data_IF_008142606871
#
_entry.id   IF_008142606871
#
_cell.length_a   1.000
_cell.length_b   1.000
_cell.length_c   1.000
_cell.angle_alpha   90.00
_cell.angle_beta   90.00
_cell.angle_gamma   90.00
#
_symmetry.space_group_name_H-M   'P 1'
#
loop_
_entity.id
_entity.type
_entity.pdbx_description
1 polymer ?
#
# COMPACT_ATOMS: atom_id res chain seq x y z
N UNK A 1 -6.29 -10.46 -10.47
CA UNK A 1 -6.11 -9.31 -10.05
C UNK A 1 -7.70 -8.90 -9.76
N UNK A 2 -8.21 -8.20 -8.83
CA UNK A 2 -9.38 -7.99 -8.12
C UNK A 2 -9.88 -6.93 -7.91
N UNK A 3 -11.20 -6.54 -7.31
CA UNK A 3 -11.61 -5.16 -6.33
C UNK A 3 -10.75 -5.32 -5.43
N UNK A 4 -10.36 -6.72 -4.89
CA UNK A 4 -9.83 -6.42 -3.55
C UNK A 4 -8.15 -6.10 -3.27
N UNK A 5 -7.45 -6.60 -4.67
CA UNK A 5 -6.20 -6.01 -4.88
C UNK A 5 -6.36 -4.31 -4.45
N UNK A 6 -7.38 -3.51 -5.77
CA UNK A 6 -7.55 -1.89 -5.33
C UNK A 6 -7.81 -1.29 -4.09
N UNK A 7 -8.27 -2.39 -2.97
CA UNK A 7 -8.71 -1.97 -1.59
C UNK A 7 -7.54 -2.32 -0.71
N UNK A 8 -6.66 -3.56 -1.20
CA UNK A 8 -5.34 -3.51 -0.35
C UNK A 8 -4.52 -2.29 -0.84
N UNK A 9 -4.40 -2.21 -2.39
CA UNK A 9 -3.28 -0.72 -2.40
C UNK A 9 -4.02 0.27 -1.48
N UNK A 10 -4.94 0.70 -1.79
CA UNK A 10 -5.36 1.95 -1.01
C UNK A 10 -5.01 1.71 0.42
N UNK A 11 -5.80 1.06 1.15
CA UNK A 11 -4.98 0.64 2.30
C UNK A 11 -3.61 0.40 2.53
N UNK A 12 -2.62 0.25 1.72
CA UNK A 12 -1.07 0.22 1.68
C UNK A 12 -0.71 1.66 1.70
N UNK A 13 -1.57 2.50 0.98
CA UNK A 13 -0.96 4.14 1.01
C UNK A 13 -1.46 4.91 2.09
N UNK A 14 -2.91 4.53 2.24
CA UNK A 14 -3.25 5.20 3.29
C UNK A 14 -2.46 5.16 4.65
N UNK A 15 -1.75 3.71 5.55
CA UNK A 15 -1.47 3.39 5.89
C UNK A 15 -0.12 3.97 6.02
N UNK A 16 0.72 3.95 4.71
CA UNK A 16 1.90 4.34 4.95
C UNK A 16 2.12 6.16 4.21
N UNK A 17 1.12 6.40 4.52
CA UNK A 17 0.99 8.48 4.64
C UNK A 17 0.18 8.96 5.29
N UNK A 18 0.26 8.08 6.72
CA UNK A 18 -0.55 8.59 7.83
C UNK A 18 0.28 9.36 8.96
N UNK A 19 0.20 11.01 8.88
CA UNK A 19 1.18 11.11 9.93
C UNK A 19 1.18 10.70 11.03
N UNK A 20 1.32 10.85 12.31
CA UNK A 20 1.80 10.86 13.25
C UNK A 20 0.99 10.96 14.57
N UNK A 21 -0.06 10.29 15.12
CA UNK A 21 -1.08 10.51 15.93
C UNK A 21 -2.80 10.09 15.63
N UNK A 22 -3.10 9.57 15.96
CA UNK A 22 -4.50 9.01 16.00
C UNK A 22 -5.42 9.69 16.78
N UNK A 23 -6.18 10.52 15.74
CA UNK A 23 -7.29 11.64 16.87
C UNK A 23 -8.66 10.84 16.40
N UNK A 24 -9.73 10.51 16.71
CA UNK A 24 -10.97 10.46 16.88
C UNK A 24 -11.81 11.00 15.83
N UNK A 25 -11.08 12.14 15.02
CA UNK A 25 -11.74 12.91 14.12
C UNK A 25 -11.04 12.06 12.97
N UNK A 26 -10.26 11.95 12.68
CA UNK A 26 -9.39 11.15 11.55
C UNK A 26 -10.21 9.86 10.65
N UNK A 27 -10.95 9.44 11.37
CA UNK A 27 -12.18 8.11 10.69
C UNK A 27 -12.26 8.49 10.01
N UNK A 28 -13.41 9.44 9.93
CA UNK A 28 -14.14 9.95 8.97
C UNK A 28 -13.28 10.04 7.74
N UNK A 29 -12.38 11.26 7.61
CA UNK A 29 -11.46 11.58 6.49
C UNK A 29 -10.94 10.54 5.77
N UNK A 30 -10.41 9.51 6.57
CA UNK A 30 -9.62 8.48 6.08
C UNK A 30 -10.60 7.18 5.26
N UNK A 31 -11.66 7.23 5.86
CA UNK A 31 -13.25 6.19 5.09
C UNK A 31 -13.20 6.91 4.03
N UNK A 32 -13.35 8.71 3.45
CA UNK A 32 -14.06 9.34 2.65
C UNK A 32 -13.23 9.32 2.27
N UNK A 33 -11.35 9.36 2.13
CA UNK A 33 -10.47 8.98 1.23
C UNK A 33 -10.25 8.06 0.82
N UNK A 34 -10.73 6.93 1.41
CA UNK A 34 -10.64 5.77 0.96
C UNK A 34 -11.88 5.21 -0.19
N UNK A 35 -13.04 5.73 0.09
CA UNK A 35 -13.99 5.79 -1.01
C UNK A 35 -13.45 7.05 -2.20
N UNK A 36 -12.61 7.83 -2.67
CA UNK A 36 -11.87 8.64 -3.53
C UNK A 36 -10.73 7.68 -4.21
N UNK A 37 -10.19 7.50 -3.61
CA UNK A 37 -8.76 6.50 -3.91
C UNK A 37 -9.67 5.37 -4.58
N UNK A 38 -10.44 4.22 -3.78
CA UNK A 38 -10.82 3.45 -4.59
C UNK A 38 -11.71 3.59 -5.86
N UNK A 39 -12.34 4.49 -6.05
CA UNK A 39 -12.96 4.98 -7.39
C UNK A 39 -11.94 5.34 -7.83
N UNK A 40 -11.01 5.93 -8.23
CA UNK A 40 -9.63 6.65 -8.63
C UNK A 40 -9.45 5.31 -9.20
N UNK A 41 -8.53 4.38 -8.60
CA UNK A 41 -7.71 3.55 -8.84
C UNK A 41 -8.24 2.72 -9.42
N UNK A 42 -9.78 2.53 -9.08
CA UNK A 42 -10.68 1.22 -9.51
C UNK A 42 -10.83 1.95 -11.11
N UNK A 43 -10.87 3.06 -11.19
CA UNK A 43 -11.38 3.68 -13.12
C UNK A 43 -10.17 3.62 -13.50
N UNK A 44 -9.06 3.81 -13.46
CA UNK A 44 -7.58 3.60 -14.15
C UNK A 44 -7.27 2.39 -14.26
N UNK A 45 -7.85 1.58 -13.33
CA UNK A 45 -7.34 0.09 -13.33
C UNK A 45 -8.02 -0.83 -14.41
N UNK A 46 -9.03 -0.60 -14.67
CA UNK A 46 -10.61 -1.21 -15.07
C UNK A 46 -10.55 -0.87 -16.84
N UNK A 47 -10.37 1.10 -17.15
CA UNK A 47 -10.87 1.92 -18.19
C UNK A 47 -9.68 2.27 -19.18
N UNK A 48 -8.52 2.83 -18.12
CA UNK A 48 -7.52 3.39 -18.58
C UNK A 48 -6.78 2.57 -19.61
N UNK A 49 -5.58 2.80 -20.66
CA UNK A 49 -4.91 2.61 -20.99
C UNK A 49 -3.86 2.28 -20.13
N UNK A 50 -2.96 1.26 -21.19
CA UNK A 50 -1.89 0.63 -20.25
C UNK A 50 -0.74 1.18 -19.63
N UNK A 51 -0.50 2.11 -20.28
CA UNK A 51 0.79 3.31 -20.28
C UNK A 51 -0.21 4.28 -19.24
N UNK A 52 -1.26 4.35 -19.17
CA UNK A 52 -1.97 5.59 -17.61
C UNK A 52 -2.27 4.79 -16.35
N UNK A 53 -1.87 3.57 -16.01
CA UNK A 53 -2.13 2.17 -15.39
C UNK A 53 -1.08 3.00 -14.28
N UNK A 54 -0.22 4.05 -13.87
CA UNK A 54 0.72 4.54 -12.89
C UNK A 54 -0.38 5.79 -11.59
N UNK A 55 0.42 5.91 -10.97
CA UNK A 55 0.76 7.36 -9.99
C UNK A 55 0.27 8.40 -10.25
N UNK A 56 1.14 8.67 -11.51
CA UNK A 56 0.89 10.16 -11.92
C UNK A 56 -0.50 10.69 -12.56
N UNK A 57 -0.97 9.69 -13.33
CA UNK A 57 -2.17 9.85 -13.77
C UNK A 57 -3.36 9.47 -12.70
N UNK A 58 -3.07 8.91 -11.46
CA UNK A 58 -3.65 9.04 -9.98
C UNK A 58 -3.99 10.47 -9.58
N UNK A 59 -2.63 11.38 -9.56
CA UNK A 59 -2.43 12.64 -9.05
C UNK A 59 -3.14 13.80 -10.10
N UNK A 60 -2.92 13.38 -11.36
CA UNK A 60 -4.12 14.17 -12.31
C UNK A 60 -5.09 14.05 -12.51
N UNK A 61 -5.53 12.87 -11.81
CA UNK A 61 -6.97 13.13 -11.61
C UNK A 61 -7.64 13.56 -10.54
N UNK A 62 -6.64 13.70 -9.69
CA UNK A 62 -7.24 14.75 -8.60
C UNK A 62 -7.03 15.72 -8.15
N UNK A 63 -6.17 16.47 -9.27
CA UNK A 63 -5.36 17.94 -9.41
C UNK A 63 -6.89 17.93 -10.19
N UNK A 64 -7.56 17.31 -11.34
CA UNK A 64 -8.71 17.64 -12.45
C UNK A 64 -10.46 17.77 -11.05
N UNK A 65 -10.21 17.47 -10.12
CA UNK A 65 -11.40 17.16 -9.60
C UNK A 65 -11.65 18.49 -8.80
N UNK A 66 -11.52 19.31 -9.42
CA UNK A 66 -12.10 20.59 -8.87
C UNK A 66 -13.67 20.37 -7.76
N UNK A 67 -14.15 21.53 -6.87
CA UNK A 67 -14.88 21.47 -6.06
C UNK A 67 -15.28 23.04 -6.17
N UNK A 68 -16.74 23.47 -6.73
CA UNK A 68 -16.95 24.43 -6.08
C UNK A 68 -18.08 24.51 -5.25
N UNK A 69 -18.22 25.63 -4.42
CA UNK A 69 -18.77 25.54 -3.09
C UNK A 69 -20.12 25.88 -3.03
N UNK A 70 -20.20 26.65 -3.82
CA UNK A 70 -21.55 28.29 -4.00
C UNK A 70 -22.15 27.77 -5.24
N UNK A 71 -21.79 26.13 -6.26
CA UNK A 71 -22.43 25.47 -7.59
C UNK A 71 -22.71 23.94 -7.65
N UNK A 72 -23.43 23.13 -7.02
CA UNK A 72 -23.49 21.98 -6.77
C UNK A 72 -23.62 21.55 -8.10
N UNK A 73 -23.75 21.92 -9.25
CA UNK A 73 -24.29 21.72 -10.50
C UNK A 73 -23.03 21.93 -11.44
N UNK A 74 -21.81 22.17 -10.95
CA UNK A 74 -20.86 22.26 -11.04
C UNK A 74 -20.14 20.47 -11.37
N UNK A 75 -19.74 19.97 -12.81
CA UNK A 75 -19.09 19.51 -13.07
C UNK A 75 -17.76 19.31 -13.61
N UNK A 76 -17.08 18.67 -12.64
CA UNK A 76 -15.43 18.86 -13.32
C UNK A 76 -15.05 17.24 -13.96
N UNK A 77 -13.38 17.53 -14.86
CA UNK A 77 -13.44 16.23 -16.09
C UNK A 77 -14.06 14.87 -15.05
N UNK A 78 -13.43 15.20 -13.89
CA UNK A 78 -13.53 13.50 -13.15
C UNK A 78 -15.04 13.39 -13.30
N UNK A 79 -15.76 14.58 -12.62
CA UNK A 79 -17.37 13.87 -12.44
C UNK A 79 -17.82 13.33 -14.26
N UNK A 80 -17.59 14.28 -15.32
CA UNK A 80 -18.16 13.73 -16.00
C UNK A 80 -17.35 12.90 -16.92
N UNK A 81 -16.27 12.08 -16.91
CA UNK A 81 -15.33 10.25 -16.90
C UNK A 81 -16.31 9.62 -16.28
N UNK A 82 -16.84 9.84 -14.82
CA UNK A 82 -17.40 9.24 -14.18
C UNK A 82 -19.17 8.65 -14.61
N UNK A 83 -18.99 9.67 -14.99
CA UNK A 83 -20.93 10.11 -15.54
C UNK A 83 -21.00 9.59 -17.16
N UNK A 84 -20.11 9.58 -17.93
CA UNK A 84 -19.86 8.41 -19.16
C UNK A 84 -20.09 7.27 -18.43
N UNK A 85 -18.83 6.85 -17.44
CA UNK A 85 -18.74 5.47 -17.52
C UNK A 85 -20.34 4.87 -16.48
N UNK A 86 -20.56 5.70 -16.13
CA UNK A 86 -22.34 5.24 -15.39
C UNK A 86 -23.07 4.58 -16.65
N UNK A 87 -23.51 5.95 -17.32
CA UNK A 87 -24.38 5.58 -18.64
C UNK A 87 -23.89 4.06 -19.86
N UNK A 88 -22.39 3.99 -19.14
CA UNK A 88 -22.48 2.62 -20.48
C UNK A 88 -22.06 1.16 -19.19
N UNK A 89 -21.92 1.70 -17.85
CA UNK A 89 -21.71 0.32 -17.29
C UNK A 89 -22.50 0.93 -15.53
N UNK A 90 -23.71 1.25 -15.19
CA UNK A 90 -23.88 1.17 -14.04
C UNK A 90 -23.69 0.95 -12.54
N UNK A 91 -23.56 -0.55 -12.99
CA UNK A 91 -22.88 -1.75 -11.46
C UNK A 91 -21.24 -1.19 -11.59
N UNK A 92 -20.56 -0.63 -12.10
CA UNK A 92 -19.54 -0.89 -12.25
C UNK A 92 -18.89 -0.10 -10.60
N UNK A 93 -17.58 -0.86 -10.56
CA UNK A 93 -17.12 -1.42 -9.24
C UNK A 93 -16.57 0.56 -8.60
N UNK A 94 -16.16 1.37 -10.03
CA UNK A 94 -15.47 2.02 -9.48
C UNK A 94 -16.58 3.42 -9.45
N UNK A 95 -17.68 3.47 -10.33
CA UNK A 95 -18.83 4.12 -10.12
C UNK A 95 -19.57 4.20 -8.87
N UNK A 96 -19.78 2.87 -8.25
CA UNK A 96 -20.22 3.18 -7.03
C UNK A 96 -19.80 3.18 -5.88
N UNK A 97 -18.01 3.24 -5.98
CA UNK A 97 -17.62 3.94 -4.63
C UNK A 97 -17.30 5.60 -5.32
N UNK A 98 -17.28 6.05 -6.52
CA UNK A 98 -17.33 7.84 -6.44
C UNK A 98 -18.87 8.35 -6.20
N UNK A 99 -19.71 7.72 -6.57
CA UNK A 99 -21.02 7.69 -6.04
C UNK A 99 -21.41 7.75 -4.67
N UNK A 100 -20.74 7.23 -3.60
CA UNK A 100 -20.66 7.32 -2.26
C UNK A 100 -19.75 8.52 -2.00
N UNK A 101 -18.51 8.84 -2.43
CA UNK A 101 -18.02 10.25 -2.39
C UNK A 101 -19.07 11.30 -2.42
N UNK A 102 -19.52 11.77 -3.93
CA UNK A 102 -20.43 12.49 -4.49
C UNK A 102 -21.69 12.61 -3.64
N UNK A 103 -21.68 12.20 -1.97
CA UNK A 103 -22.50 12.21 -0.88
C UNK A 103 -22.11 13.67 0.09
N UNK A 104 -21.01 13.97 -0.28
CA UNK A 104 -20.14 14.52 0.66
C UNK A 104 -20.49 16.07 -0.05
N UNK A 105 -21.14 17.02 0.63
CA UNK A 105 -21.79 18.41 0.36
C UNK A 105 -19.94 19.04 0.13
N UNK A 106 -20.26 20.16 -0.98
CA UNK A 106 -18.90 20.48 -1.49
C UNK A 106 -17.80 21.01 -0.43
N UNK A 107 -18.04 21.87 0.15
CA UNK A 107 -17.22 21.89 1.71
C UNK A 107 -16.42 20.81 1.75
N UNK A 108 -17.18 19.63 1.69
CA UNK A 108 -16.98 18.07 2.75
C UNK A 108 -15.71 17.48 1.43
N UNK A 109 -16.39 17.88 0.10
CA UNK A 109 -15.80 17.13 -0.75
C UNK A 109 -14.58 17.57 -1.10
N UNK A 110 -14.49 19.33 -0.96
CA UNK A 110 -12.76 20.12 -1.06
C UNK A 110 -12.09 19.49 0.12
N UNK A 111 -12.53 19.19 0.85
CA UNK A 111 -11.40 18.84 2.40
C UNK A 111 -11.35 17.38 1.95
N UNK A 112 -11.65 16.62 1.78
CA UNK A 112 -11.46 15.16 1.14
C UNK A 112 -10.39 15.51 0.03
N UNK A 113 -10.54 16.37 -0.92
CA UNK A 113 -9.82 16.35 -2.17
C UNK A 113 -8.42 16.92 -1.48
N UNK A 114 -8.45 18.02 -0.62
CA UNK A 114 -6.88 18.57 0.12
C UNK A 114 -6.29 17.60 0.88
N UNK A 115 -6.75 16.41 1.22
CA UNK A 115 -6.55 15.26 1.86
C UNK A 115 -5.80 14.38 1.25
N UNK A 116 -6.49 14.22 0.51
CA UNK A 116 -6.03 12.97 -0.55
C UNK A 116 -4.89 13.79 -1.17
N UNK A 117 -4.60 15.13 -1.61
CA UNK A 117 -3.24 15.92 -2.43
C UNK A 117 -2.42 15.83 -1.60
N UNK A 118 -2.63 16.15 -0.45
CA UNK A 118 -1.37 16.08 0.71
C UNK A 118 -1.20 15.06 1.14
N UNK A 119 -1.35 13.51 0.75
CA UNK A 119 -0.83 12.30 1.16
C UNK A 119 -0.08 11.82 0.05
N UNK A 120 -0.71 12.47 -1.16
CA UNK A 120 0.27 11.42 -2.59
C UNK A 120 1.43 13.44 -2.94
N UNK A 121 1.15 14.23 -2.12
CA UNK A 121 2.53 14.96 -2.27
C UNK A 121 3.97 14.56 -2.59
N UNK A 122 4.47 13.45 -2.07
CA UNK A 122 5.71 13.18 -1.92
C UNK A 122 5.66 12.50 -3.43
N UNK A 123 4.27 11.97 -4.05
CA UNK A 123 4.44 11.63 -5.63
C UNK A 123 4.61 12.85 -6.48
N UNK A 124 4.61 14.12 -6.14
CA UNK A 124 4.70 15.72 -7.02
C UNK A 124 6.43 15.67 -7.84
N UNK A 125 7.18 15.06 -6.71
CA UNK A 125 8.73 15.03 -6.92
C UNK A 125 8.76 14.41 -8.43
N UNK A 126 9.67 15.33 -8.81
CA UNK A 126 9.69 14.45 -10.05
C UNK A 126 11.00 12.85 -10.29
N UNK A 127 11.44 13.06 -9.64
CA UNK A 127 12.44 11.22 -9.51
C UNK A 127 11.50 10.65 -9.34
N UNK A 128 10.51 11.07 -8.11
CA UNK A 128 9.81 9.62 -7.83
C UNK A 128 8.34 9.32 -9.27
N UNK A 129 8.04 10.09 -9.67
CA UNK A 129 7.31 10.37 -10.88
C UNK A 129 7.95 9.55 -12.17
N UNK A 130 9.21 9.82 -12.27
CA UNK A 130 10.04 8.90 -13.00
C UNK A 130 10.18 7.81 -12.36
N UNK A 131 10.60 7.28 -11.42
CA UNK A 131 10.57 5.98 -11.22
C UNK A 131 9.24 5.33 -10.75
N UNK A 132 8.24 5.99 -10.88
CA UNK A 132 7.02 5.09 -10.88
C UNK A 132 6.21 4.84 -12.63
N UNK A 133 6.67 5.84 -13.49
CA UNK A 133 6.67 5.56 -14.63
C UNK A 133 5.84 4.59 -15.50
N UNK A 134 6.78 2.99 -15.31
CA UNK A 134 6.89 2.38 -16.15
C UNK A 134 7.62 0.72 -15.16
N UNK A 135 6.56 0.03 -14.89
CA UNK A 135 6.86 -0.94 -14.39
C UNK A 135 7.74 -1.97 -14.92
N UNK A 136 8.79 -2.13 -14.65
CA UNK A 136 9.91 -3.17 -15.02
C UNK A 136 10.44 -3.97 -14.24
N UNK A 137 9.70 -3.85 -12.16
CA UNK A 137 10.16 -5.17 -11.55
C UNK A 137 10.18 -6.27 -11.54
N UNK A 138 9.07 -6.96 -12.84
CA UNK A 138 8.28 -7.48 -12.95
C UNK A 138 8.46 -8.62 -11.76
N UNK A 139 7.80 -8.04 -10.68
CA UNK A 139 7.86 -8.58 -8.84
C UNK A 139 7.09 -10.57 -9.11
N UNK A 140 5.66 -10.29 -10.28
CA UNK A 140 5.53 -11.69 -9.79
C UNK A 140 6.42 -12.41 -10.51
N UNK A 141 7.28 -12.69 -11.23
CA UNK A 141 8.28 -13.39 -11.80
C UNK A 141 9.31 -14.15 -10.91
N UNK A 142 9.73 -13.38 -9.61
CA UNK A 142 10.89 -14.00 -8.56
C UNK A 142 10.42 -15.37 -7.99
N UNK A 143 8.78 -15.68 -8.64
CA UNK A 143 9.01 -17.18 -7.95
C UNK A 143 9.07 -18.41 -9.07
N UNK A 144 9.45 -17.54 -10.22
CA UNK A 144 9.57 -18.61 -11.40
C UNK A 144 11.13 -18.93 -12.02
N UNK A 145 11.88 -18.21 -11.74
CA UNK A 145 12.94 -18.40 -12.01
C UNK A 145 13.89 -17.91 -10.73
N UNK A 146 15.37 -18.01 -10.76
CA UNK A 146 15.97 -17.37 -9.92
C UNK A 146 16.54 -15.65 -10.36
N UNK A 147 16.27 -15.09 -9.04
CA UNK A 147 16.08 -14.09 -9.04
C UNK A 147 16.26 -13.57 -8.47
N UNK A 148 17.28 -12.09 -8.19
CA UNK A 148 17.63 -11.43 -7.03
C UNK A 148 17.24 -9.94 -7.36
N UNK A 149 16.64 -9.50 -6.27
CA UNK A 149 16.16 -7.94 -6.47
C UNK A 149 16.94 -7.31 -5.28
N UNK A 150 17.24 -6.33 -5.58
CA UNK A 150 17.61 -5.84 -4.57
C UNK A 150 17.05 -4.32 -4.07
N UNK A 151 16.89 -3.76 -3.09
CA UNK A 151 16.11 -2.94 -2.65
C UNK A 151 16.70 -2.08 -1.69
N UNK A 152 17.24 -0.70 -2.60
CA UNK A 152 18.64 0.19 -1.61
C UNK A 152 17.63 1.42 -1.31
N UNK A 153 17.39 1.54 0.27
CA UNK A 153 17.05 2.79 0.74
C UNK A 153 17.77 3.82 1.51
N UNK A 154 17.81 4.76 1.79
CA UNK A 154 18.11 5.57 2.61
C UNK A 154 18.15 5.47 3.79
N UNK A 155 19.21 5.35 4.77
CA UNK A 155 19.17 5.10 6.54
C UNK A 155 19.09 6.74 6.89
N UNK A 156 19.00 7.66 6.11
CA UNK A 156 18.62 9.50 6.65
C UNK A 156 17.80 9.98 5.99
N UNK A 157 17.25 8.96 4.93
CA UNK A 157 15.88 9.61 4.38
C UNK A 157 14.48 9.35 4.70
N UNK A 158 13.95 9.06 5.00
CA UNK A 158 12.50 8.15 5.05
C UNK A 158 11.22 8.92 4.61
N UNK A 159 11.51 9.85 3.07
CA UNK A 159 10.81 10.35 2.19
C UNK A 159 10.02 9.34 1.30
N UNK A 160 10.67 8.28 1.21
CA UNK A 160 10.28 7.26 0.02
C UNK A 160 9.86 5.94 0.74
N UNK A 161 9.99 5.70 2.13
CA UNK A 161 9.55 4.88 2.96
C UNK A 161 8.28 4.19 1.98
N UNK A 162 7.56 4.54 2.12
CA UNK A 162 6.17 3.95 1.55
C UNK A 162 6.01 3.34 0.36
N UNK A 163 6.79 4.17 -0.74
CA UNK A 163 7.41 3.48 -1.79
C UNK A 163 7.55 2.01 -1.73
N UNK A 164 8.64 1.33 -1.04
CA UNK A 164 9.23 -0.11 -0.75
C UNK A 164 7.99 -0.32 0.63
N UNK A 165 7.24 -0.25 0.91
CA UNK A 165 6.04 -0.55 1.82
C UNK A 165 5.05 -0.95 0.79
N UNK A 166 4.75 -0.05 -0.26
CA UNK A 166 4.01 -0.74 -1.17
C UNK A 166 4.43 -1.64 -2.51
N UNK A 167 5.64 -1.57 -2.37
CA UNK A 167 6.16 -2.65 -3.52
C UNK A 167 6.58 -3.84 -2.52
N UNK A 168 6.72 -4.00 -1.78
CA UNK A 168 6.92 -4.97 -0.74
C UNK A 168 5.26 -5.65 -0.54
N UNK A 169 4.44 -5.06 -0.32
CA UNK A 169 2.88 -5.01 -0.32
C UNK A 169 2.30 -5.83 -1.88
N UNK A 170 2.81 -5.49 -2.75
CA UNK A 170 2.41 -6.06 -4.01
C UNK A 170 3.39 -7.58 -3.89
N UNK A 171 4.57 -7.25 -3.93
CA UNK A 171 5.28 -8.26 -4.02
C UNK A 171 4.48 -9.86 -3.31
N UNK A 172 4.46 -9.50 -1.87
CA UNK A 172 4.00 -10.42 -1.38
C UNK A 172 2.35 -11.24 -1.83
N UNK A 173 1.58 -10.14 -2.15
CA UNK A 173 0.39 -10.62 -3.07
C UNK A 173 0.49 -11.21 -3.88
N UNK A 174 1.49 -10.70 -5.20
CA UNK A 174 1.13 -11.45 -6.31
C UNK A 174 2.03 -12.83 -6.50
N UNK A 175 3.19 -12.91 -5.45
CA UNK A 175 3.57 -14.44 -5.55
C UNK A 175 2.67 -15.16 -4.70
N UNK A 176 1.61 -14.76 -3.79
CA UNK A 176 0.97 -15.81 -3.08
C UNK A 176 -0.11 -16.28 -4.37
N UNK A 177 -1.23 -15.14 -4.81
CA UNK A 177 -1.99 -15.51 -5.42
C UNK A 177 -1.16 -16.07 -7.05
N UNK A 178 -0.04 -16.07 -7.87
CA UNK A 178 0.80 -16.92 -8.54
C UNK A 178 1.17 -18.09 -8.13
N UNK A 179 1.29 -18.40 -6.83
CA UNK A 179 1.36 -19.72 -6.16
C UNK A 179 -0.17 -20.36 -6.07
N UNK A 180 -0.57 -19.81 -5.99
CA UNK A 180 -2.35 -20.58 -5.76
C UNK A 180 -3.04 -20.76 -6.93
N UNK A 181 -3.05 -19.86 -7.89
CA UNK A 181 -3.16 -19.79 -9.16
C UNK A 181 -2.92 -20.23 -10.18
N UNK A 182 -1.74 -20.37 -10.28
CA UNK A 182 -0.62 -20.84 -11.18
C UNK A 182 0.24 -22.42 -11.09
N UNK A 183 0.67 -22.23 -9.65
CA UNK A 183 1.74 -23.69 -8.99
C UNK A 183 0.81 -24.45 -8.69
N UNK A 184 -0.48 -24.40 -7.91
CA UNK A 184 -1.04 -25.19 -7.59
C UNK A 184 -1.02 -25.09 -5.75
N UNK A 185 -0.85 -24.02 -5.09
CA UNK A 185 -0.26 -23.49 -4.09
C UNK A 185 1.18 -23.17 -3.33
N UNK A 186 2.28 -23.34 -4.04
CA UNK A 186 4.19 -23.60 -4.12
C UNK A 186 4.34 -23.10 -5.42
N UNK A 187 5.27 -22.06 -5.16
CA UNK A 187 6.04 -21.55 -6.24
C UNK A 187 7.30 -22.62 -6.87
N UNK A 188 7.44 -22.66 -8.13
CA UNK A 188 8.75 -23.24 -8.19
C UNK A 188 10.11 -23.03 -7.52
N UNK A 189 10.37 -21.93 -7.78
CA UNK A 189 11.46 -21.35 -6.77
C UNK A 189 11.45 -20.65 -5.52
N UNK A 190 12.12 -20.56 -4.48
CA UNK A 190 11.59 -20.73 -3.49
C UNK A 190 12.27 -19.06 -3.21
N UNK A 191 11.61 -18.07 -2.83
CA UNK A 191 11.46 -16.78 -2.33
C UNK A 191 11.99 -16.49 -1.02
N UNK A 192 13.00 -16.24 -0.97
CA UNK A 192 13.48 -15.72 0.75
C UNK A 192 13.51 -14.15 0.48
N UNK A 193 12.68 -13.18 1.54
CA UNK A 193 13.39 -11.87 1.48
C UNK A 193 13.79 -11.49 3.00
N UNK A 194 14.71 -11.43 2.65
CA UNK A 194 15.60 -10.49 3.96
C UNK A 194 15.58 -8.88 3.96
N UNK A 195 14.65 -8.49 4.94
CA UNK A 195 14.32 -7.68 5.21
C UNK A 195 15.33 -6.87 6.17
N UNK A 196 16.37 -6.60 5.46
CA UNK A 196 17.22 -5.48 6.44
C UNK A 196 16.79 -4.17 6.36
N UNK A 197 17.08 -3.89 8.14
CA UNK A 197 16.59 -2.78 8.57
C UNK A 197 14.89 -2.45 8.38
N UNK A 198 14.21 -4.01 9.05
CA UNK A 198 13.02 -3.90 8.76
C UNK A 198 11.98 -2.58 8.98
N UNK A 199 12.48 -2.27 10.45
CA UNK A 199 11.78 -0.88 10.69
C UNK A 199 11.91 0.63 10.07
N UNK A 200 12.58 0.50 9.05
CA UNK A 200 12.76 1.63 7.85
C UNK A 200 12.36 1.37 6.42
N UNK A 201 11.13 0.01 6.42
CA UNK A 201 10.30 -0.57 5.21
C UNK A 201 9.31 0.33 5.49
N UNK A 202 8.94 0.96 6.31
CA UNK A 202 7.14 1.01 7.28
C UNK A 202 6.21 -0.03 7.25
N UNK A 203 5.01 0.23 7.12
CA UNK A 203 4.33 -0.47 7.71
C UNK A 203 3.76 -1.33 6.27
N UNK A 204 3.65 -2.43 6.38
CA UNK A 204 3.58 -3.48 5.25
C UNK A 204 2.59 -3.87 6.05
N UNK A 205 1.03 -3.91 5.26
CA UNK A 205 -0.19 -3.75 6.07
C UNK A 205 0.04 -5.37 6.09
N UNK A 206 -0.88 -5.65 7.13
CA UNK A 206 -1.08 -7.40 7.36
C UNK A 206 -0.34 -8.04 7.79
N UNK A 207 1.04 -7.56 8.07
CA UNK A 207 2.83 -8.79 8.14
C UNK A 207 2.16 -9.48 8.64
N UNK A 208 1.51 -9.55 9.96
CA UNK A 208 1.36 -10.67 11.07
C UNK A 208 0.68 -11.88 10.60
N UNK A 209 -0.57 -11.36 9.68
CA UNK A 209 -1.06 -12.86 9.02
C UNK A 209 0.00 -13.10 7.78
N UNK A 210 0.52 -12.22 6.58
CA UNK A 210 1.28 -13.00 5.53
C UNK A 210 2.24 -13.54 6.30
N UNK A 211 3.09 -13.16 7.27
CA UNK A 211 3.98 -14.24 7.65
C UNK A 211 3.86 -15.75 8.33
N UNK A 212 2.62 -15.49 8.57
CA UNK A 212 1.87 -17.16 8.82
C UNK A 212 1.82 -17.97 8.15
N UNK A 213 1.84 -17.65 6.71
CA UNK A 213 0.71 -18.09 5.90
C UNK A 213 1.45 -18.00 4.46
N UNK A 214 2.55 -17.22 4.36
CA UNK A 214 3.57 -17.61 3.21
C UNK A 214 4.42 -18.55 2.91
N UNK A 215 4.97 -19.49 4.07
CA UNK A 215 5.75 -20.41 4.21
C UNK A 215 5.28 -21.74 3.17
N UNK A 216 3.70 -21.66 3.38
CA UNK A 216 3.06 -23.04 2.17
C UNK A 216 3.15 -22.83 0.87
N UNK A 217 3.47 -21.40 0.43
CA UNK A 217 3.75 -20.81 -0.79
C UNK A 217 5.26 -20.81 -1.54
N UNK A 218 6.22 -21.38 -0.58
CA UNK A 218 7.83 -21.24 -0.81
C UNK A 218 8.00 -20.16 -0.86
N UNK A 219 7.59 -19.39 0.39
CA UNK A 219 7.94 -17.91 0.40
C UNK A 219 8.65 -17.79 1.67
N UNK A 220 9.58 -17.15 2.40
CA UNK A 220 9.92 -16.98 3.84
C UNK A 220 10.51 -15.44 3.90
N UNK A 221 10.58 -14.75 4.92
CA UNK A 221 10.80 -14.12 5.10
C UNK A 221 12.13 -13.86 6.54
N UNK A 222 13.10 -12.89 6.58
CA UNK A 222 14.44 -13.42 7.50
C UNK A 222 14.30 -11.62 7.97
N UNK A 223 13.53 -11.16 8.76
CA UNK A 223 13.01 -9.67 9.70
C UNK A 223 14.44 -9.72 10.24
N UNK A 224 15.11 -8.61 10.08
CA UNK A 224 16.49 -8.06 10.56
C UNK A 224 16.20 -6.17 11.25
N UNK A 225 15.77 -6.41 12.65
CA UNK A 225 16.04 -5.58 13.60
C UNK A 225 17.58 -5.54 14.02
N UNK A 226 17.65 -3.84 14.86
CA UNK A 226 18.53 -3.46 15.57
C UNK A 226 17.57 -3.73 17.61
N UNK A 227 16.67 -3.30 17.17
CA UNK A 227 16.14 -3.41 18.95
C UNK A 227 13.94 -4.07 18.44
N UNK A 228 13.67 -5.10 19.64
CA UNK A 228 12.36 -5.31 19.35
C UNK A 228 11.51 -3.85 19.43
N UNK A 229 11.88 -3.32 20.49
CA UNK A 229 10.93 -2.11 20.08
C UNK A 229 10.50 -1.30 19.31
N UNK A 230 11.54 -1.28 17.97
CA UNK A 230 11.43 -1.30 16.57
C UNK A 230 10.13 -1.47 15.70
N UNK A 231 10.15 -3.06 16.33
CA UNK A 231 9.08 -3.67 15.23
C UNK A 231 7.55 -3.50 16.54
N UNK A 232 7.85 -2.93 18.04
CA UNK A 232 6.46 -2.67 18.39
C UNK A 232 5.86 -1.44 18.34
N UNK A 233 7.05 -0.55 17.75
CA UNK A 233 6.69 0.77 17.46
C UNK A 233 5.72 0.96 16.09
N UNK A 234 5.76 0.04 15.53
CA UNK A 234 5.11 0.14 13.96
C UNK A 234 3.69 -0.77 14.03
N UNK A 235 4.23 -1.85 14.53
CA UNK A 235 3.09 -2.89 14.59
C UNK A 235 2.29 -2.99 16.03
N UNK A 236 2.42 -2.17 17.03
CA UNK A 236 2.01 -2.03 17.85
C UNK A 236 1.96 -3.64 18.33
N UNK A 237 0.41 -3.69 19.02
CA UNK A 237 -0.30 -5.43 19.32
C UNK A 237 0.17 -6.62 18.29
N UNK A 238 0.22 -6.59 17.07
CA UNK A 238 0.38 -7.53 15.80
C UNK A 238 2.20 -7.71 16.10
N UNK A 239 3.04 -6.96 16.67
CA UNK A 239 4.68 -7.04 16.96
C UNK A 239 4.87 -8.43 17.66
N UNK A 240 4.26 -8.92 18.76
CA UNK A 240 4.70 -10.31 18.86
C UNK A 240 3.87 -11.20 18.78
N UNK A 241 2.87 -11.45 18.03
CA UNK A 241 2.32 -12.20 16.75
C UNK A 241 3.69 -12.33 15.33
N UNK A 242 3.96 -11.27 14.99
CA UNK A 242 5.23 -11.20 13.85
C UNK A 242 6.66 -12.21 14.38
N UNK A 243 6.80 -12.10 15.57
CA UNK A 243 7.98 -12.34 16.32
C UNK A 243 7.40 -14.09 16.51
N UNK A 244 6.28 -14.33 17.37
CA UNK A 244 5.83 -15.58 17.27
C UNK A 244 5.73 -16.45 16.13
N UNK A 245 6.01 -16.31 14.58
CA UNK A 245 6.33 -17.06 13.45
C UNK A 245 7.06 -16.93 12.87
N UNK A 246 8.15 -16.42 13.80
CA UNK A 246 9.44 -16.64 13.30
C UNK A 246 9.97 -17.77 14.00
N UNK A 247 10.19 -18.77 13.57
CA UNK A 247 10.89 -20.46 14.17
C UNK A 247 12.36 -20.49 14.56
N UNK A 248 12.99 -19.27 14.13
CA UNK A 248 14.33 -19.15 14.52
C UNK A 248 14.67 -17.74 14.64
N UNK A 249 16.02 -17.42 15.58
CA UNK A 249 16.18 -15.99 16.30
C UNK A 249 17.65 -16.11 16.69
N UNK A 250 18.33 -15.22 15.15
CA UNK A 250 19.94 -15.18 15.97
C UNK A 250 20.06 -13.46 16.74
N UNK A 251 20.82 -13.47 18.15
CA UNK A 251 20.79 -12.66 18.52
C UNK A 251 22.21 -12.30 18.38
N UNK A 252 22.52 -11.43 18.15
CA UNK A 252 24.20 -10.64 18.06
C UNK A 252 24.64 -9.61 18.95
N UNK A 253 23.58 -9.39 19.77
CA UNK A 253 24.50 -8.75 21.28
C UNK A 253 23.44 -7.45 20.81
N UNK A 254 23.16 -6.77 21.79
CA UNK A 254 22.41 -5.35 22.38
C UNK A 254 21.93 -4.67 23.39
N UNK A 255 21.72 -3.71 23.48
CA UNK A 255 21.70 -2.97 25.06
C UNK A 255 20.78 -2.40 25.49
N UNK A 256 19.51 -2.96 24.63
CA UNK A 256 17.77 -2.87 25.36
C UNK A 256 17.59 -3.77 26.44
N UNK A 257 17.33 -2.92 27.27
CA UNK A 257 17.24 -3.91 28.71
C UNK A 257 15.69 -5.33 28.26
N UNK A 258 15.11 -4.56 27.25
CA UNK A 258 14.13 -5.38 27.56
C UNK A 258 13.70 -6.36 26.81
N UNK A 259 14.67 -5.86 25.18
CA UNK A 259 15.24 -7.19 24.12
C UNK A 259 16.01 -8.11 24.67
N UNK A 260 16.91 -7.73 25.49
CA UNK A 260 17.59 -8.99 26.79
C UNK A 260 16.96 -9.73 27.40
N UNK A 261 15.81 -9.21 28.21
CA UNK A 261 15.01 -9.77 29.27
C UNK A 261 14.70 -10.81 28.42
N UNK A 262 13.72 -10.37 27.34
CA UNK A 262 12.77 -11.17 26.64
C UNK A 262 13.33 -12.97 26.02
N UNK A 263 14.61 -12.14 25.14
CA UNK A 263 15.89 -13.12 24.95
C UNK A 263 16.55 -14.41 25.79
N UNK A 264 16.46 -13.94 27.07
CA UNK A 264 17.33 -14.83 28.27
C UNK A 264 16.30 -15.36 28.78
N UNK A 265 14.81 -14.90 28.36
CA UNK A 265 13.70 -15.90 29.52
C UNK A 265 13.07 -16.76 28.10
N UNK A 266 13.73 -17.16 27.11
CA UNK A 266 13.35 -18.13 25.73
C UNK A 266 14.47 -18.81 26.25
#
# INVERSE_FOLDING_TARGET
RSEKDILKLVQTIIANTKGEGEKAGEDFWVKAEKLYYTALIGYIFYEAPREEKNFATLLDMIDASEVREDDETYMNPIDRLFEALEKKEPTHFAVKQYKKYKLAAGKTAKSILISCGARLAPFDIQELRDLMKEDELELDTLGDRKTALFVIISDTDDTFNFVVSIMYSQLFNLLCDKADDEYGGRLPVHVRCLLDEFANIGLIPKFEKLIATIRSREISASIILQAQSQLKAIYKDNADTIVGNCDSTLFLGGKEKTTLKELSET
#
